data_IF_135497271690
#
_entry.id   IF_135497271690
#
_cell.length_a   1.000
_cell.length_b   1.000
_cell.length_c   1.000
_cell.angle_alpha   90.00
_cell.angle_beta   90.00
_cell.angle_gamma   90.00
#
_symmetry.space_group_name_H-M   'P 1'
#
loop_
_entity.id
_entity.type
_entity.pdbx_description
1 polymer ?
#
# COMPACT_ATOMS: atom_id res chain seq x y z
N UNK A 1 -3.02 9.06 -15.69
CA UNK A 1 -3.11 9.58 -14.71
C UNK A 1 -1.68 9.49 -14.29
N UNK A 2 -1.43 10.51 -13.45
CA UNK A 2 0.02 10.26 -12.98
C UNK A 2 -0.14 10.73 -11.23
N UNK A 3 -0.23 9.64 -10.79
CA UNK A 3 -0.24 9.63 -8.96
C UNK A 3 1.07 10.27 -8.70
N UNK A 4 0.99 11.51 -7.89
CA UNK A 4 2.05 12.02 -7.10
C UNK A 4 2.83 10.69 -6.03
N UNK A 5 4.13 11.18 -5.81
CA UNK A 5 4.46 10.68 -4.69
C UNK A 5 3.95 11.07 -3.28
N UNK A 6 3.01 12.06 -3.33
CA UNK A 6 1.97 12.60 -1.88
C UNK A 6 0.78 12.04 -2.00
N UNK A 7 0.10 12.10 -3.16
CA UNK A 7 -0.79 11.23 -2.90
C UNK A 7 -0.56 9.81 -3.13
N UNK A 8 0.05 8.76 -3.14
CA UNK A 8 0.57 7.81 -3.37
C UNK A 8 1.02 7.33 -1.61
N UNK A 9 1.90 8.62 -0.89
CA UNK A 9 1.70 8.47 0.64
C UNK A 9 0.63 8.54 1.68
N UNK A 10 0.08 9.50 1.48
CA UNK A 10 -1.81 9.93 1.95
C UNK A 10 -2.56 8.26 1.41
N UNK A 11 -2.20 7.54 0.53
CA UNK A 11 -3.52 6.68 0.21
C UNK A 11 -2.88 5.29 1.14
N UNK A 12 -1.27 5.18 1.65
CA UNK A 12 -0.47 4.42 2.14
C UNK A 12 -1.31 4.26 3.45
N UNK A 13 -1.32 5.64 3.94
CA UNK A 13 -1.41 5.58 5.55
C UNK A 13 -2.71 5.27 5.67
N UNK A 14 -3.62 5.72 4.58
CA UNK A 14 -5.01 5.37 4.48
C UNK A 14 -5.50 4.25 5.06
N UNK A 15 -4.92 3.49 3.92
CA UNK A 15 -4.86 2.14 3.94
C UNK A 15 -4.17 1.10 4.95
N UNK A 16 -3.11 1.77 5.66
CA UNK A 16 -2.68 0.96 6.85
C UNK A 16 -3.31 1.45 8.00
N UNK A 17 -4.16 2.69 8.43
CA UNK A 17 -5.08 2.92 9.60
C UNK A 17 -6.31 2.04 8.81
N UNK A 18 -6.72 1.34 8.24
CA UNK A 18 -7.66 0.80 7.47
C UNK A 18 -7.58 -0.58 7.94
N UNK A 19 -6.47 -1.17 7.46
CA UNK A 19 -5.95 -2.68 8.16
C UNK A 19 -5.58 -2.78 9.29
N UNK A 20 -5.33 -2.17 9.57
CA UNK A 20 -4.95 -1.90 11.50
C UNK A 20 -5.97 -2.08 12.11
N UNK A 21 -7.20 -1.92 11.71
CA UNK A 21 -8.53 -2.22 12.72
C UNK A 21 -8.91 -3.47 12.72
N UNK A 22 -8.11 -4.31 12.18
CA UNK A 22 -8.39 -5.80 11.93
C UNK A 22 -6.98 -6.89 11.89
N UNK A 23 -6.03 -6.46 11.63
CA UNK A 23 -4.33 -6.99 11.58
C UNK A 23 -3.45 -6.13 11.66
N UNK A 24 -2.26 -6.99 12.52
CA UNK A 24 -1.06 -6.14 12.84
C UNK A 24 -0.28 -6.11 11.69
N UNK A 25 -0.30 -4.85 10.95
CA UNK A 25 0.39 -4.79 9.88
C UNK A 25 1.88 -4.05 10.18
N UNK A 26 3.18 -4.87 9.67
CA UNK A 26 4.16 -4.10 9.93
C UNK A 26 4.80 -2.76 8.82
N UNK A 27 3.90 -1.64 9.50
CA UNK A 27 4.40 -0.21 8.49
C UNK A 27 5.32 -0.36 8.55
N UNK A 28 6.58 -0.52 8.94
CA UNK A 28 7.72 -0.28 8.31
C UNK A 28 8.15 -0.64 7.01
N UNK A 29 7.73 -1.82 6.30
CA UNK A 29 8.35 -2.84 5.28
C UNK A 29 6.76 -3.05 3.88
N UNK A 30 6.03 -2.11 3.80
CA UNK A 30 5.06 -2.24 2.98
C UNK A 30 5.69 -0.79 1.67
N UNK A 31 5.28 -1.84 0.51
CA UNK A 31 5.72 -1.96 -0.66
C UNK A 31 4.49 -1.52 -1.61
N UNK A 32 4.26 -0.23 -2.03
CA UNK A 32 3.62 0.14 -3.17
C UNK A 32 4.02 0.56 -4.48
N UNK A 33 3.44 0.49 -5.85
CA UNK A 33 3.92 0.26 -7.12
C UNK A 33 3.21 0.48 -8.31
N UNK A 34 3.06 1.62 -9.02
CA UNK A 34 2.13 1.80 -10.10
C UNK A 34 2.52 0.96 -10.78
N UNK A 35 2.46 -0.12 -11.37
CA UNK A 35 2.48 -0.81 -12.73
C UNK A 35 1.10 -0.42 -14.42
N UNK A 36 2.20 0.08 -14.80
CA UNK A 36 1.93 0.57 -16.10
C UNK A 36 1.91 -0.60 -17.65
N UNK A 37 0.85 -1.29 -17.98
CA UNK A 37 0.81 -2.58 -18.80
C UNK A 37 0.13 -1.64 -20.19
N UNK A 38 0.35 -1.74 -21.34
CA UNK A 38 0.11 -1.28 -22.73
C UNK A 38 -1.58 -0.70 -22.44
N UNK A 39 -2.11 -1.50 -21.49
CA UNK A 39 -4.23 -1.17 -21.50
C UNK A 39 -4.51 -0.80 -20.30
N UNK A 40 -3.65 -1.01 -19.26
CA UNK A 40 -3.96 -1.21 -17.67
C UNK A 40 -2.95 -0.24 -16.72
N UNK A 41 -3.56 0.39 -16.25
CA UNK A 41 -2.76 0.56 -14.67
C UNK A 41 -3.01 0.08 -13.26
N UNK A 42 -2.08 -0.64 -12.73
CA UNK A 42 -2.46 -1.57 -11.70
C UNK A 42 -1.61 -0.89 -11.10
N UNK A 43 -2.20 -0.67 -9.48
CA UNK A 43 -1.51 -0.48 -7.95
C UNK A 43 -1.65 -1.77 -7.52
N UNK A 44 0.34 -2.57 -7.20
CA UNK A 44 0.05 -3.43 -6.33
C UNK A 44 0.42 -2.88 -4.99
N UNK A 45 0.20 -3.23 -4.05
CA UNK A 45 0.79 -2.77 -2.84
C UNK A 45 1.13 -4.26 -2.21
N UNK A 46 2.08 -4.48 -1.01
CA UNK A 46 2.23 -5.51 -0.55
C UNK A 46 2.45 -4.75 1.33
N UNK A 47 1.23 -5.48 2.41
CA UNK A 47 1.23 -5.44 3.33
C UNK A 47 1.66 -6.22 4.42
N UNK A 48 3.24 -6.68 4.95
CA UNK A 48 3.04 -7.37 5.67
C UNK A 48 3.09 -7.38 6.95
N UNK A 49 2.28 -8.72 7.21
CA UNK A 49 1.66 -8.79 8.88
C UNK A 49 3.05 -9.32 9.71
N UNK A 50 2.45 -8.41 10.37
CA UNK A 50 3.13 -8.96 12.19
C UNK A 50 2.83 -10.31 11.95
N UNK A 51 3.83 -11.55 12.14
CA UNK A 51 3.33 -12.60 12.62
C UNK A 51 3.21 -12.63 14.59
N UNK A 52 1.83 -13.15 14.59
CA UNK A 52 1.95 -13.71 15.97
C UNK A 52 2.91 -15.02 16.22
N UNK A 53 4.15 -14.20 17.08
CA UNK A 53 4.85 -15.68 17.63
C UNK A 53 3.59 -16.63 18.03
#
# INVERSE_FOLDING_TARGET
MKLTPDEMDAMRDELIEVLSKYIDVDSQKIEMDVKREDDMTALVANFPLKGSK
#
